data_IF_691737488241
#
_entry.id   IF_691737488241
#
_cell.length_a   1.000
_cell.length_b   1.000
_cell.length_c   1.000
_cell.angle_alpha   90.00
_cell.angle_beta   90.00
_cell.angle_gamma   90.00
#
_symmetry.space_group_name_H-M   'P 1'
#
loop_
_entity.id
_entity.type
_entity.pdbx_description
1 polymer ?
#
# COMPACT_ATOMS: atom_id res chain seq x y z
N UNK A 1 -19.66 72.13 -12.89
CA UNK A 1 -19.95 71.00 -12.37
C UNK A 1 -19.09 69.26 -13.22
N UNK A 2 -18.14 69.16 -12.94
CA UNK A 2 -17.76 68.41 -13.59
C UNK A 2 -17.54 66.46 -12.93
N UNK A 3 -18.46 66.12 -13.28
CA UNK A 3 -18.52 64.92 -12.70
C UNK A 3 -17.61 63.33 -12.36
N UNK A 4 -16.62 63.53 -12.01
CA UNK A 4 -15.76 62.31 -11.99
C UNK A 4 -15.96 60.90 -11.55
N UNK A 5 -16.34 59.97 -12.69
CA UNK A 5 -16.65 58.41 -12.81
C UNK A 5 -15.02 57.69 -12.35
N UNK A 6 -14.76 57.56 -10.94
CA UNK A 6 -14.12 56.65 -10.51
C UNK A 6 -14.24 54.94 -11.22
N UNK A 7 -13.45 54.57 -12.16
CA UNK A 7 -13.82 52.96 -12.48
C UNK A 7 -13.08 52.34 -11.24
N UNK A 8 -13.68 51.62 -10.61
CA UNK A 8 -12.74 50.15 -9.79
C UNK A 8 -12.66 49.16 -10.34
N UNK A 9 -11.13 48.58 -10.63
CA UNK A 9 -10.99 47.37 -11.36
C UNK A 9 -11.13 46.43 -9.92
N UNK A 10 -11.77 45.53 -10.34
CA UNK A 10 -11.86 44.49 -9.64
C UNK A 10 -10.84 44.09 -10.32
N UNK A 11 -9.76 43.44 -9.40
CA UNK A 11 -8.76 42.40 -9.58
C UNK A 11 -9.23 41.26 -9.04
N UNK A 12 -9.10 40.47 -10.10
CA UNK A 12 -9.68 39.36 -9.79
C UNK A 12 -7.87 38.09 -9.69
N UNK A 13 -8.16 37.80 -8.22
CA UNK A 13 -6.97 37.15 -7.71
C UNK A 13 -7.14 35.41 -7.79
N UNK A 14 -6.23 35.32 -8.95
CA UNK A 14 -6.42 33.80 -9.40
C UNK A 14 -5.67 33.15 -8.69
N UNK A 15 -6.57 32.62 -7.55
CA UNK A 15 -5.65 31.57 -6.35
C UNK A 15 -5.21 30.55 -7.40
N UNK A 16 -4.00 30.49 -7.59
CA UNK A 16 -3.15 29.40 -7.79
C UNK A 16 -3.12 28.39 -6.74
N UNK A 17 -3.84 26.94 -7.40
CA UNK A 17 -3.53 25.88 -6.68
C UNK A 17 -2.05 25.76 -5.74
N UNK A 18 -1.74 25.31 -4.36
CA UNK A 18 -0.71 25.57 -4.15
C UNK A 18 -0.19 24.17 -4.31
N UNK A 19 0.56 24.16 -5.68
CA UNK A 19 1.43 23.02 -5.82
C UNK A 19 2.63 22.50 -4.78
N UNK A 20 2.05 21.63 -3.92
CA UNK A 20 2.58 20.65 -2.98
C UNK A 20 3.40 19.81 -3.63
N UNK A 21 4.96 20.16 -3.55
CA UNK A 21 5.66 19.63 -4.38
C UNK A 21 6.01 18.21 -3.62
N UNK A 22 5.22 17.24 -4.46
CA UNK A 22 5.69 15.73 -3.79
C UNK A 22 7.37 15.52 -3.92
N UNK A 23 8.25 16.04 -3.25
CA UNK A 23 9.81 15.30 -3.23
C UNK A 23 9.15 13.72 -3.62
N UNK A 24 10.10 13.11 -4.00
CA UNK A 24 10.24 11.92 -4.42
C UNK A 24 10.34 11.51 -3.17
N UNK A 25 9.51 10.50 -2.61
CA UNK A 25 9.75 10.09 -0.97
C UNK A 25 11.19 8.74 -1.48
N UNK A 26 12.35 9.12 -0.75
CA UNK A 26 13.23 8.29 -0.61
C UNK A 26 12.63 6.74 -0.05
N UNK A 27 13.20 5.89 -0.73
CA UNK A 27 12.30 4.30 0.15
C UNK A 27 13.49 4.12 1.54
N UNK A 28 12.99 4.12 2.64
CA UNK A 28 13.50 3.89 3.64
C UNK A 28 14.35 2.99 4.59
N UNK A 29 14.87 2.01 3.26
CA UNK A 29 15.40 1.04 3.78
C UNK A 29 15.12 -0.48 3.50
N UNK A 30 16.01 -1.68 2.84
CA UNK A 30 15.76 -2.74 2.65
C UNK A 30 14.59 -3.42 3.42
N UNK A 31 13.35 -3.89 2.95
CA UNK A 31 12.00 -4.84 3.25
C UNK A 31 13.34 -6.25 3.88
N UNK A 32 12.50 -7.09 4.81
CA UNK A 32 13.08 -7.98 5.52
C UNK A 32 13.04 -9.35 4.19
N UNK A 33 14.04 -10.43 4.36
CA UNK A 33 13.84 -11.51 3.52
C UNK A 33 13.20 -12.56 4.78
N UNK A 34 11.80 -13.31 3.85
CA UNK A 34 11.54 -14.38 4.76
C UNK A 34 10.99 -15.54 3.19
N UNK A 35 10.51 -16.72 4.20
CA UNK A 35 9.88 -18.09 3.63
C UNK A 35 9.16 -18.25 4.30
N UNK A 36 7.69 -18.11 3.54
CA UNK A 36 6.24 -18.00 4.32
C UNK A 36 5.77 -19.22 3.76
N UNK A 37 4.36 -19.96 4.54
CA UNK A 37 3.56 -20.87 3.81
C UNK A 37 2.59 -20.13 3.21
N UNK A 38 2.52 -19.98 2.30
CA UNK A 38 1.48 -20.03 1.49
C UNK A 38 0.00 -20.86 1.50
N UNK A 39 -1.85 -20.01 2.13
CA UNK A 39 -2.44 -20.70 2.16
C UNK A 39 -3.68 -20.81 0.98
N UNK A 40 -2.42 -21.31 -0.42
CA UNK A 40 -2.73 -21.73 -1.48
C UNK A 40 -1.91 -23.39 -1.42
N UNK A 41 -1.19 -23.12 -0.76
CA UNK A 41 0.00 -24.58 -0.74
C UNK A 41 1.09 -23.43 -1.41
N UNK A 42 1.87 -24.74 -0.65
CA UNK A 42 3.14 -24.53 -0.82
C UNK A 42 4.11 -23.43 0.20
N UNK A 43 5.35 -23.08 -0.19
CA UNK A 43 6.11 -21.87 -0.03
C UNK A 43 6.18 -20.60 -0.40
N UNK A 44 6.63 -19.40 -0.17
CA UNK A 44 6.77 -18.07 -0.82
C UNK A 44 8.10 -17.24 -0.30
N UNK A 45 9.26 -16.62 -1.10
CA UNK A 45 10.52 -16.49 -0.35
C UNK A 45 9.63 -14.80 -0.82
N UNK A 46 10.43 -13.90 0.18
CA UNK A 46 10.82 -12.45 -0.27
C UNK A 46 11.42 -12.01 -1.61
N UNK A 47 12.44 -13.27 -1.87
CA UNK A 47 13.33 -13.36 -3.56
C UNK A 47 12.14 -13.33 -4.75
N UNK A 48 11.12 -14.10 -4.49
CA UNK A 48 10.26 -14.49 -5.80
C UNK A 48 9.43 -12.97 -5.41
N UNK A 49 9.24 -12.11 -4.64
CA UNK A 49 8.74 -10.95 -5.00
C UNK A 49 9.71 -9.65 -5.54
N UNK A 50 11.15 -10.18 -5.81
CA UNK A 50 11.61 -9.07 -6.42
C UNK A 50 11.31 -8.59 -8.07
N UNK A 51 11.53 -7.44 -8.38
CA UNK A 51 11.50 -7.25 -9.94
C UNK A 51 9.89 -6.91 -9.83
N UNK A 52 8.88 -6.99 -8.85
CA UNK A 52 7.70 -6.16 -8.91
C UNK A 52 7.56 -5.15 -7.82
N UNK A 53 6.64 -3.88 -8.20
CA UNK A 53 6.32 -3.48 -6.88
C UNK A 53 5.04 -4.28 -5.88
N UNK A 54 5.04 -3.99 -4.94
CA UNK A 54 4.42 -5.21 -3.68
C UNK A 54 3.78 -4.77 -2.93
N UNK A 55 2.37 -4.74 -2.83
CA UNK A 55 2.28 -3.75 -1.58
C UNK A 55 1.57 -4.81 -0.44
N UNK A 56 2.08 -5.00 0.90
CA UNK A 56 2.13 -5.90 1.75
C UNK A 56 1.15 -5.51 2.64
N UNK A 57 0.26 -6.64 3.13
CA UNK A 57 -0.74 -5.98 4.26
C UNK A 57 -0.62 -6.98 5.51
N UNK A 58 -0.27 -6.53 6.75
CA UNK A 58 -0.49 -7.47 7.87
C UNK A 58 -1.54 -7.22 8.51
N UNK A 59 -2.63 -8.26 8.50
CA UNK A 59 -3.85 -8.58 8.94
C UNK A 59 -4.20 -9.56 9.76
N UNK A 60 -5.03 -9.58 10.66
CA UNK A 60 -5.63 -11.05 11.47
C UNK A 60 -6.80 -11.60 11.15
N UNK A 61 -7.04 -12.92 11.57
CA UNK A 61 -8.15 -13.57 11.50
C UNK A 61 -9.49 -12.66 12.57
N UNK A 62 -9.61 -11.61 13.35
CA UNK A 62 -10.47 -11.10 14.35
C UNK A 62 -10.19 -9.85 13.85
N UNK A 63 -9.29 -8.97 13.09
CA UNK A 63 -9.58 -7.88 13.07
C UNK A 63 -10.19 -7.41 12.01
N UNK A 64 -11.66 -6.64 12.74
CA UNK A 64 -12.35 -6.30 12.04
C UNK A 64 -12.15 -5.10 10.66
N UNK A 65 -11.20 -4.30 11.29
CA UNK A 65 -10.85 -3.08 10.26
C UNK A 65 -9.97 -3.61 9.20
N UNK A 66 -9.36 -4.58 9.36
CA UNK A 66 -8.67 -5.33 8.12
C UNK A 66 -9.25 -5.93 7.19
N UNK A 67 -10.49 -6.59 7.83
CA UNK A 67 -11.49 -7.64 6.81
C UNK A 67 -12.03 -6.44 5.53
N UNK A 68 -13.02 -5.75 6.31
CA UNK A 68 -13.45 -3.90 5.86
C UNK A 68 -12.30 -3.50 4.71
N UNK A 69 -11.47 -3.93 4.65
CA UNK A 69 -10.44 -3.57 3.79
C UNK A 69 -10.11 -4.54 2.58
N UNK A 70 -10.69 -5.42 2.81
CA UNK A 70 -10.03 -6.73 1.64
C UNK A 70 -10.44 -6.34 0.49
N UNK A 71 -11.73 -5.93 0.25
CA UNK A 71 -12.28 -5.85 -0.86
C UNK A 71 -11.49 -4.85 -2.06
N UNK A 72 -11.43 -3.96 -1.25
CA UNK A 72 -10.48 -2.83 -1.88
C UNK A 72 -9.13 -2.92 -2.49
N UNK A 73 -8.16 -4.06 -1.42
CA UNK A 73 -7.28 -4.68 -2.11
C UNK A 73 -7.45 -5.62 -3.10
N UNK A 74 -8.63 -6.57 -3.33
CA UNK A 74 -9.09 -7.05 -4.11
C UNK A 74 -8.90 -6.65 -5.53
N UNK A 75 -9.62 -5.04 -5.26
CA UNK A 75 -9.83 -4.35 -6.44
C UNK A 75 -8.51 -3.58 -6.90
N UNK A 76 -7.75 -3.56 -5.94
CA UNK A 76 -6.22 -3.22 -6.50
C UNK A 76 -5.55 -4.45 -6.84
N UNK A 77 -5.43 -5.88 -6.36
CA UNK A 77 -5.31 -6.94 -7.18
C UNK A 77 -5.23 -7.11 -8.85
N UNK A 78 -6.74 -6.76 -9.03
CA UNK A 78 -7.25 -7.27 -10.48
C UNK A 78 -7.04 -6.05 -11.07
N UNK A 79 -6.49 -4.51 -10.56
CA UNK A 79 -6.78 -3.01 -11.35
C UNK A 79 -4.97 -3.30 -11.79
N UNK A 80 -4.29 -3.46 -11.21
CA UNK A 80 -2.89 -3.44 -11.16
C UNK A 80 -2.18 -5.37 -11.36
N UNK A 81 -2.48 -6.26 -12.12
CA UNK A 81 -1.60 -7.41 -12.65
C UNK A 81 -0.02 -7.53 -12.49
N UNK A 82 0.41 -6.60 -12.86
CA UNK A 82 2.02 -6.06 -12.63
C UNK A 82 2.36 -5.79 -11.06
N UNK A 83 1.44 -5.59 -10.00
CA UNK A 83 1.95 -5.22 -8.77
C UNK A 83 1.61 -6.77 -7.94
N UNK A 84 2.30 -7.15 -7.09
CA UNK A 84 1.85 -8.18 -5.95
C UNK A 84 1.18 -7.53 -5.11
N UNK A 85 -0.01 -8.15 -4.58
CA UNK A 85 -1.12 -7.63 -3.41
C UNK A 85 -0.64 -9.01 -2.68
N UNK A 86 -0.37 -9.13 -1.19
CA UNK A 86 0.30 -9.80 -0.66
C UNK A 86 -0.72 -9.26 0.94
N UNK A 87 -0.96 -10.24 1.54
CA UNK A 87 -1.63 -10.55 2.75
C UNK A 87 -0.55 -11.34 3.71
N UNK A 88 -0.11 -10.47 4.77
CA UNK A 88 0.56 -11.75 5.42
C UNK A 88 -0.12 -11.26 7.09
N UNK A 89 -0.73 -12.74 7.52
CA UNK A 89 -1.63 -12.94 8.33
C UNK A 89 -0.61 -12.98 9.81
N UNK A 90 -0.84 -12.85 10.78
CA UNK A 90 -0.42 -13.03 12.25
C UNK A 90 -0.78 -12.71 12.99
N UNK A 91 -0.65 -13.26 14.07
CA UNK A 91 -1.20 -13.17 15.65
C UNK A 91 -2.71 -13.48 15.19
N UNK A 92 -2.74 -14.79 14.26
CA UNK A 92 -4.20 -15.42 14.43
C UNK A 92 -3.48 -17.12 14.75
N UNK A 93 -4.58 -18.00 14.64
CA UNK A 93 -4.58 -19.48 15.34
C UNK A 93 -4.45 -19.64 13.36
N UNK A 94 -3.37 -21.03 13.16
CA UNK A 94 -3.19 -21.65 12.15
C UNK A 94 -4.57 -21.47 11.45
N UNK A 95 -5.30 -23.15 11.66
CA UNK A 95 -6.53 -23.58 11.63
C UNK A 95 -7.79 -22.20 11.34
N UNK A 96 -7.56 -21.30 11.84
CA UNK A 96 -8.58 -20.30 11.42
C UNK A 96 -8.50 -19.63 10.21
N UNK A 97 -7.20 -19.52 9.55
CA UNK A 97 -6.80 -18.46 8.44
C UNK A 97 -7.18 -19.05 7.19
N UNK A 98 -7.31 -20.08 6.77
CA UNK A 98 -7.73 -20.72 5.43
C UNK A 98 -9.20 -20.73 5.25
N UNK A 99 -10.09 -20.96 6.24
CA UNK A 99 -11.72 -20.73 6.45
C UNK A 99 -12.05 -19.15 6.29
N UNK A 100 -10.75 -18.28 7.34
CA UNK A 100 -11.45 -16.48 6.91
C UNK A 100 -10.85 -16.01 5.32
N UNK A 101 -9.66 -16.69 5.31
CA UNK A 101 -9.67 -16.20 3.88
C UNK A 101 -10.76 -16.23 3.00
N UNK A 102 -10.90 -17.87 2.45
CA UNK A 102 -12.14 -18.19 1.89
C UNK A 102 -13.98 -17.62 2.13
N UNK A 103 -13.98 -17.45 3.54
CA UNK A 103 -15.32 -16.76 3.96
C UNK A 103 -15.37 -15.09 3.74
N UNK A 104 -14.19 -14.41 3.44
CA UNK A 104 -13.70 -13.24 3.20
C UNK A 104 -13.96 -12.31 1.86
N UNK A 105 -13.35 -13.90 1.26
CA UNK A 105 -13.07 -13.35 -0.37
C UNK A 105 -12.05 -12.96 -0.71
N UNK A 106 -10.96 -13.01 -0.06
CA UNK A 106 -9.70 -13.10 -0.11
C UNK A 106 -8.83 -13.56 -1.54
N UNK A 107 -8.78 -12.35 -3.14
CA UNK A 107 -8.56 -12.71 -4.00
C UNK A 107 -6.86 -13.10 -4.57
N UNK A 108 -6.06 -12.44 -3.41
CA UNK A 108 -4.63 -12.33 -3.64
C UNK A 108 -4.07 -13.31 -2.91
N UNK A 109 -2.67 -13.12 -3.21
CA UNK A 109 -1.82 -14.27 -2.34
C UNK A 109 -1.77 -14.07 -0.81
N UNK A 110 -2.00 -14.66 0.33
CA UNK A 110 -2.23 -15.01 1.41
C UNK A 110 -1.02 -15.90 2.00
N UNK A 111 -0.08 -15.19 3.06
CA UNK A 111 1.01 -16.01 3.95
C UNK A 111 0.62 -15.80 5.16
N UNK A 112 1.05 -17.03 5.90
CA UNK A 112 1.12 -17.24 6.91
C UNK A 112 2.38 -17.07 7.72
N UNK A 113 2.03 -15.97 8.53
CA UNK A 113 3.42 -15.06 9.50
C UNK A 113 3.62 -15.26 10.35
N UNK A 114 4.64 -14.88 11.13
CA UNK A 114 4.67 -15.43 12.62
C UNK A 114 5.63 -13.94 12.93
N UNK A 115 5.94 -14.09 13.85
CA UNK A 115 7.12 -12.50 14.74
C UNK A 115 8.17 -12.16 14.12
N UNK A 116 8.59 -12.93 13.38
CA UNK A 116 9.94 -12.96 12.91
C UNK A 116 9.65 -11.72 11.87
N UNK A 117 8.69 -12.23 10.69
CA UNK A 117 8.58 -11.46 9.82
C UNK A 117 7.83 -10.24 10.15
N UNK A 118 6.95 -10.12 11.40
CA UNK A 118 6.49 -8.67 11.75
C UNK A 118 7.51 -8.08 12.31
N UNK A 119 8.76 -8.05 12.93
CA UNK A 119 10.11 -8.26 13.56
C UNK A 119 10.74 -7.21 12.33
N UNK A 120 10.56 -8.10 11.48
CA UNK A 120 11.75 -7.93 10.07
C UNK A 120 11.10 -6.30 9.69
N UNK A 121 9.87 -6.36 9.35
CA UNK A 121 9.04 -5.43 8.91
C UNK A 121 9.01 -3.56 10.10
N UNK A 122 10.00 -4.03 10.84
CA UNK A 122 9.90 -2.63 12.21
C UNK A 122 9.27 -2.96 13.54
N UNK A 123 8.27 -4.22 13.49
CA UNK A 123 7.48 -3.92 14.44
C UNK A 123 6.08 -3.73 14.18
N UNK A 124 4.52 -4.73 14.62
CA UNK A 124 3.68 -4.34 14.05
C UNK A 124 2.93 -3.66 15.57
N UNK A 125 3.11 -2.23 15.37
CA UNK A 125 2.32 -1.19 16.78
C UNK A 125 0.56 -1.90 16.37
N UNK A 126 -0.22 -1.96 15.65
CA UNK A 126 -1.33 -2.37 15.41
C UNK A 126 -1.58 -2.39 13.74
N UNK A 127 -3.23 -2.83 13.82
CA UNK A 127 -3.51 -3.43 12.90
C UNK A 127 -4.76 -2.34 11.85
N UNK A 128 -4.91 -2.22 10.87
CA UNK A 128 -4.32 -3.21 10.01
C UNK A 128 -2.73 -2.73 9.88
N UNK A 129 -1.75 -2.74 9.05
CA UNK A 129 -0.55 -2.05 8.69
C UNK A 129 0.15 -2.62 7.37
N UNK A 130 0.11 -1.51 6.32
CA UNK A 130 0.43 -2.08 5.19
C UNK A 130 1.41 -0.95 4.13
N UNK A 131 2.30 -1.72 3.92
CA UNK A 131 3.70 -1.39 3.35
C UNK A 131 3.77 -1.69 2.29
N UNK A 132 3.88 -0.79 1.10
CA UNK A 132 4.38 -0.50 0.00
C UNK A 132 5.96 -0.54 -0.50
N UNK A 133 6.43 -1.55 -1.08
CA UNK A 133 7.59 -2.17 -1.99
C UNK A 133 7.80 -2.19 -2.73
N UNK A 134 8.81 -1.51 -2.78
CA UNK A 134 9.73 -0.92 -4.37
C UNK A 134 9.98 -2.73 -5.37
N UNK A 135 10.44 -2.18 -6.66
CA UNK A 135 11.22 -3.73 -7.15
C UNK A 135 12.49 -3.73 -6.85
N UNK A 136 13.17 -3.26 -6.09
CA UNK A 136 14.77 -3.25 -5.94
C UNK A 136 14.35 -3.72 -4.08
N UNK A 137 13.35 -4.36 -3.88
CA UNK A 137 12.93 -4.84 -2.54
C UNK A 137 13.38 -3.73 -1.08
N UNK A 138 12.67 -3.07 -1.46
CA UNK A 138 13.10 -1.53 0.13
C UNK A 138 11.73 -0.90 0.34
N UNK A 139 11.38 -0.71 1.62
CA UNK A 139 10.52 -0.43 1.89
C UNK A 139 10.10 1.45 1.53
N UNK A 140 9.07 1.47 0.55
CA UNK A 140 8.90 2.54 0.10
C UNK A 140 8.11 3.70 1.02
N UNK A 141 7.22 3.03 1.81
CA UNK A 141 6.22 3.47 2.71
C UNK A 141 5.29 2.35 3.58
N UNK A 142 4.75 3.08 4.74
CA UNK A 142 4.04 2.37 5.58
C UNK A 142 2.96 2.86 6.08
N UNK A 143 1.96 2.57 6.05
CA UNK A 143 0.03 2.71 6.30
C UNK A 143 0.21 2.36 7.63
N UNK A 144 -0.05 2.62 8.39
CA UNK A 144 -0.88 2.36 9.89
C UNK A 144 -2.22 2.76 9.92
N UNK A 145 -2.77 1.17 10.30
CA UNK A 145 -4.32 1.76 10.60
C UNK A 145 -5.43 2.03 9.57
N UNK A 146 -6.61 1.51 9.80
CA UNK A 146 -7.68 1.93 8.97
C UNK A 146 -7.72 3.40 8.42
N UNK A 147 -6.77 4.03 7.43
CA UNK A 147 -6.91 5.88 7.27
C UNK A 147 -8.06 6.04 6.20
N UNK A 148 -8.87 6.88 6.55
CA UNK A 148 -9.31 7.63 5.17
C UNK A 148 -8.72 7.98 4.16
N UNK A 149 -9.31 7.26 2.69
CA UNK A 149 -8.47 7.58 1.51
C UNK A 149 -7.13 6.86 1.44
N UNK A 150 -7.00 5.54 1.96
CA UNK A 150 -5.66 5.28 2.46
C UNK A 150 -6.09 4.03 0.69
N UNK A 151 -6.59 3.45 0.35
CA UNK A 151 -6.33 2.95 -0.93
C UNK A 151 -5.83 4.06 -1.92
N UNK A 152 -6.30 5.01 -1.91
CA UNK A 152 -6.16 6.39 -3.22
C UNK A 152 -4.49 6.84 -2.78
N UNK A 153 -3.88 6.58 -1.49
CA UNK A 153 -2.95 6.96 -1.49
C UNK A 153 -1.92 5.69 -1.72
N UNK A 154 -2.37 4.85 -1.59
CA UNK A 154 -1.60 3.63 -2.02
C UNK A 154 -1.41 3.07 -3.97
N UNK A 155 -2.51 3.71 -4.34
CA UNK A 155 -2.50 3.55 -6.01
C UNK A 155 -1.87 4.41 -6.24
N UNK A 156 -1.59 6.25 -5.74
CA UNK A 156 -0.66 7.03 -6.40
C UNK A 156 0.78 6.93 -5.83
N UNK A 157 1.13 5.96 -4.82
CA UNK A 157 2.29 5.58 -4.88
C UNK A 157 2.95 4.36 -5.47
N UNK A 158 1.84 3.70 -6.04
CA UNK A 158 1.92 2.27 -7.08
C UNK A 158 2.51 3.04 -8.41
N UNK A 159 1.53 3.98 -8.85
CA UNK A 159 1.75 4.60 -9.91
C UNK A 159 2.87 5.05 -10.49
N UNK A 160 3.56 6.24 -9.12
CA UNK A 160 4.60 6.77 -8.82
C UNK A 160 5.73 5.72 -9.12
N UNK A 161 5.89 4.39 -8.47
CA UNK A 161 6.83 3.59 -8.69
C UNK A 161 6.86 3.11 -10.16
N UNK A 162 5.77 2.96 -10.49
CA UNK A 162 5.67 2.40 -12.33
C UNK A 162 6.58 3.35 -13.27
N UNK A 163 5.81 4.52 -13.25
CA UNK A 163 6.35 5.49 -13.84
C UNK A 163 7.80 5.69 -13.81
N UNK A 164 7.96 5.82 -12.38
CA UNK A 164 9.68 5.74 -12.56
C UNK A 164 10.75 4.74 -13.12
N UNK A 165 10.16 2.94 -13.17
CA UNK A 165 10.77 2.12 -14.00
C UNK A 165 10.85 2.58 -15.58
N UNK A 166 9.67 3.43 -16.38
CA UNK A 166 9.64 3.28 -17.75
C UNK A 166 10.84 4.25 -18.14
N UNK A 167 10.62 5.37 -17.15
CA UNK A 167 12.61 6.55 -17.33
C UNK A 167 13.38 6.10 -17.04
N UNK A 168 14.12 4.91 -16.39
CA UNK A 168 15.09 4.19 -16.46
C UNK A 168 15.49 3.11 -17.28
N UNK A 169 14.67 2.64 -18.20
CA UNK A 169 14.93 1.97 -19.13
C UNK A 169 15.47 2.82 -20.56
N UNK A 170 15.37 3.95 -20.99
CA UNK A 170 15.82 4.64 -21.74
C UNK A 170 17.42 5.24 -21.30
#
# INVERSE_FOLDING_TARGET
MALAIALALFGCTSRQPNSTSDKAVKPKGPAPEFELENVAGGKLKAADLKGKVSVIDFWATWCEPCIAEIPKFNQLHEQYPNVQVIGITVMSPHEDIKPKVKEVGMKYTVLVGNDDVADGFGGLIGFPTTFVVTKDWKIYKKYLGALPNKQDRIKKDIETLLAADEHATD
#
